data_IF_468427462153
#
_entry.id   IF_468427462153
#
_cell.length_a   1.000
_cell.length_b   1.000
_cell.length_c   1.000
_cell.angle_alpha   90.00
_cell.angle_beta   90.00
_cell.angle_gamma   90.00
#
_symmetry.space_group_name_H-M   'P 1'
#
loop_
_entity.id
_entity.type
_entity.pdbx_description
1 polymer ?
#
# COMPACT_ATOMS: atom_id res chain seq x y z
N UNK A 1 34.51 70.77 -8.21
CA UNK A 1 35.38 70.53 -9.52
C UNK A 1 34.87 69.30 -9.91
N UNK A 2 33.79 68.98 -9.94
CA UNK A 2 33.53 67.18 -10.03
C UNK A 2 33.05 67.52 -11.86
N UNK A 3 33.78 66.22 -12.09
CA UNK A 3 33.19 65.46 -13.52
C UNK A 3 33.14 64.41 -13.58
N UNK A 4 31.77 63.70 -14.04
CA UNK A 4 30.64 62.59 -13.94
C UNK A 4 31.64 61.99 -15.53
N UNK A 5 32.25 60.85 -15.31
CA UNK A 5 32.64 59.77 -16.12
C UNK A 5 32.00 59.30 -16.93
N UNK A 6 31.04 59.23 -17.93
CA UNK A 6 29.87 58.74 -19.06
C UNK A 6 31.09 57.33 -19.72
N UNK A 7 30.40 56.00 -18.66
CA UNK A 7 30.04 54.76 -19.23
C UNK A 7 29.42 54.66 -20.63
N UNK A 8 30.37 53.98 -21.81
CA UNK A 8 29.60 53.46 -22.65
C UNK A 8 29.42 52.30 -22.93
N UNK A 9 27.96 52.00 -23.41
CA UNK A 9 27.44 50.50 -23.69
C UNK A 9 28.53 49.27 -24.12
N UNK A 10 28.94 48.54 -23.95
CA UNK A 10 29.28 47.04 -24.44
C UNK A 10 28.53 46.69 -26.26
N UNK A 11 29.40 46.65 -26.75
CA UNK A 11 28.80 45.53 -28.00
C UNK A 11 27.96 44.19 -27.65
N UNK A 12 27.29 43.56 -28.42
CA UNK A 12 26.46 42.03 -27.95
C UNK A 12 27.43 40.83 -29.03
N UNK A 13 27.51 40.24 -27.84
CA UNK A 13 28.04 39.05 -28.63
C UNK A 13 27.76 38.20 -29.75
N UNK A 14 28.63 37.54 -30.59
CA UNK A 14 28.05 36.43 -31.62
C UNK A 14 27.80 35.03 -30.92
N UNK A 15 26.31 34.64 -31.22
CA UNK A 15 25.73 33.44 -30.92
C UNK A 15 26.22 32.45 -31.70
N UNK A 16 27.12 31.63 -31.30
CA UNK A 16 27.86 30.16 -32.06
C UNK A 16 26.65 29.49 -31.99
N UNK A 17 25.91 28.60 -33.49
CA UNK A 17 24.77 27.79 -33.32
C UNK A 17 25.96 26.27 -33.23
N UNK A 18 25.95 25.54 -32.53
CA UNK A 18 25.82 23.65 -32.78
C UNK A 18 25.15 23.12 -33.37
N UNK A 19 25.82 22.83 -34.77
CA UNK A 19 24.72 21.83 -35.44
C UNK A 19 25.14 20.51 -34.62
N UNK A 20 23.94 19.75 -34.12
CA UNK A 20 23.63 18.54 -33.82
C UNK A 20 24.15 17.42 -35.13
N UNK A 21 24.78 16.60 -35.21
CA UNK A 21 24.93 15.56 -36.10
C UNK A 21 24.12 14.20 -35.97
N UNK A 22 22.91 14.08 -36.33
CA UNK A 22 21.71 13.15 -36.05
C UNK A 22 22.41 11.87 -36.76
N UNK A 23 23.13 11.34 -36.32
CA UNK A 23 23.19 9.86 -36.57
C UNK A 23 21.78 8.80 -37.00
N UNK A 24 21.53 8.59 -37.96
CA UNK A 24 20.36 7.49 -38.19
C UNK A 24 20.98 6.14 -37.14
N UNK A 25 19.92 5.79 -36.42
CA UNK A 25 19.76 4.43 -36.25
C UNK A 25 19.19 3.32 -37.02
N UNK A 26 19.33 2.54 -37.40
CA UNK A 26 19.14 1.10 -37.92
C UNK A 26 17.14 0.94 -37.84
N UNK A 27 16.67 1.11 -36.85
CA UNK A 27 15.68 1.06 -37.19
C UNK A 27 14.22 2.25 -37.18
N UNK A 28 15.81 3.25 -38.18
CA UNK A 28 14.81 4.36 -38.53
C UNK A 28 14.31 3.70 -40.13
N UNK A 29 15.20 2.98 -40.99
CA UNK A 29 14.57 2.50 -42.32
C UNK A 29 13.45 1.83 -42.70
N UNK A 30 13.02 1.38 -41.47
CA UNK A 30 11.78 0.09 -41.95
C UNK A 30 10.22 0.87 -41.60
N UNK A 31 9.33 0.87 -42.59
CA UNK A 31 8.05 1.53 -42.19
C UNK A 31 7.31 0.53 -40.81
N UNK A 32 6.80 1.21 -40.31
CA UNK A 32 6.17 0.63 -38.96
C UNK A 32 5.33 -0.48 -38.91
N UNK A 33 4.91 -0.98 -40.49
CA UNK A 33 3.21 -1.67 -40.60
C UNK A 33 4.86 -3.21 -40.65
N UNK A 34 5.67 -2.99 -41.19
CA UNK A 34 6.34 -4.23 -41.47
C UNK A 34 7.28 -4.58 -39.95
N UNK A 35 7.54 -3.74 -38.93
CA UNK A 35 8.69 -4.19 -38.00
C UNK A 35 7.65 -4.86 -37.30
N UNK A 36 6.37 -4.37 -37.05
CA UNK A 36 5.41 -5.47 -35.92
C UNK A 36 5.39 -6.82 -36.68
N UNK A 37 4.90 -7.09 -37.85
CA UNK A 37 4.80 -8.20 -38.09
C UNK A 37 6.32 -9.24 -37.80
N UNK A 38 7.33 -8.78 -38.49
CA UNK A 38 8.55 -9.25 -38.11
C UNK A 38 8.78 -9.61 -36.97
N UNK A 39 8.26 -9.18 -36.13
CA UNK A 39 8.53 -9.31 -34.51
C UNK A 39 7.72 -10.07 -33.68
N UNK A 40 6.49 -10.00 -34.66
CA UNK A 40 5.40 -11.26 -33.76
C UNK A 40 5.95 -12.99 -34.78
N UNK A 41 6.29 -12.57 -36.19
CA UNK A 41 6.33 -13.86 -36.78
C UNK A 41 7.70 -14.38 -35.53
N UNK A 42 8.51 -13.31 -35.20
CA UNK A 42 9.88 -14.34 -34.35
C UNK A 42 9.44 -14.99 -33.22
N UNK A 43 8.37 -14.36 -32.50
CA UNK A 43 8.18 -14.58 -31.13
C UNK A 43 7.62 -15.89 -31.48
N UNK A 44 6.09 -16.19 -32.75
CA UNK A 44 5.42 -17.50 -32.65
C UNK A 44 6.91 -18.52 -33.37
N UNK A 45 7.60 -18.29 -33.61
CA UNK A 45 8.30 -19.35 -34.11
C UNK A 45 8.85 -19.89 -32.91
N UNK A 46 9.81 -19.18 -32.14
CA UNK A 46 10.20 -19.80 -30.31
C UNK A 46 9.55 -20.09 -29.62
N UNK A 47 8.25 -20.06 -29.81
CA UNK A 47 6.72 -20.31 -28.94
C UNK A 47 6.77 -22.15 -29.54
N UNK A 48 6.71 -21.88 -30.59
CA UNK A 48 6.36 -23.52 -31.41
C UNK A 48 7.42 -24.34 -31.17
N UNK A 49 8.64 -23.96 -31.25
CA UNK A 49 9.52 -24.87 -31.00
C UNK A 49 10.26 -25.11 -29.76
N UNK A 50 9.30 -24.28 -28.29
CA UNK A 50 9.60 -24.86 -26.93
C UNK A 50 8.74 -25.87 -26.78
N UNK A 51 7.14 -25.69 -27.21
CA UNK A 51 6.27 -26.39 -27.07
C UNK A 51 6.26 -27.73 -27.93
N UNK A 52 7.39 -27.79 -28.66
CA UNK A 52 7.47 -29.28 -29.78
C UNK A 52 8.22 -30.17 -28.85
N UNK A 53 9.50 -29.29 -28.65
CA UNK A 53 10.39 -30.27 -27.65
C UNK A 53 10.08 -30.76 -26.21
N UNK A 54 8.67 -30.17 -26.04
CA UNK A 54 8.32 -30.88 -24.24
C UNK A 54 7.61 -31.50 -24.65
N UNK A 55 6.69 -31.98 -26.00
CA UNK A 55 5.54 -32.81 -26.25
C UNK A 55 6.47 -33.78 -27.09
N UNK A 56 7.31 -33.47 -27.57
CA UNK A 56 8.18 -34.70 -28.21
C UNK A 56 8.95 -35.37 -27.46
N UNK A 57 9.04 -35.01 -26.12
CA UNK A 57 10.15 -35.87 -25.56
C UNK A 57 8.98 -36.38 -24.36
N UNK A 58 7.87 -36.26 -24.44
CA UNK A 58 6.65 -37.28 -23.89
C UNK A 58 6.59 -38.61 -24.56
N UNK A 59 6.60 -38.35 -25.97
CA UNK A 59 6.31 -39.43 -27.05
C UNK A 59 7.40 -40.67 -27.30
N UNK A 60 8.57 -39.97 -26.67
CA UNK A 60 10.14 -41.11 -26.99
C UNK A 60 10.22 -41.95 -25.86
N UNK A 61 9.90 -41.16 -24.57
CA UNK A 61 10.29 -41.92 -23.22
C UNK A 61 9.14 -42.91 -22.20
N UNK A 62 7.85 -42.82 -22.74
CA UNK A 62 6.95 -43.01 -21.65
C UNK A 62 6.99 -43.41 -20.96
N UNK A 63 7.14 -42.22 -20.05
CA UNK A 63 6.56 -41.97 -18.64
C UNK A 63 6.42 -40.01 -18.63
N UNK A 64 5.48 -39.82 -18.70
CA UNK A 64 4.68 -38.95 -18.36
C UNK A 64 3.53 -38.98 -17.21
N UNK A 65 4.06 -39.10 -15.77
CA UNK A 65 4.01 -39.67 -14.64
C UNK A 65 3.23 -37.77 -14.35
N UNK A 66 1.62 -38.02 -14.54
CA UNK A 66 0.61 -36.83 -13.35
C UNK A 66 0.14 -38.32 -12.85
N UNK A 67 0.48 -37.78 -11.37
CA UNK A 67 0.35 -38.52 -10.16
C UNK A 67 0.20 -37.64 -8.79
N UNK A 68 -0.85 -37.35 -8.18
CA UNK A 68 -2.12 -37.97 -7.87
C UNK A 68 -2.88 -37.05 -8.00
N UNK A 69 -4.44 -37.35 -8.08
CA UNK A 69 -5.31 -36.57 -7.54
C UNK A 69 -5.96 -38.03 -7.32
N UNK A 70 -6.07 -38.55 -6.41
CA UNK A 70 -6.69 -40.32 -5.92
C UNK A 70 -8.57 -39.45 -5.19
N UNK A 71 -9.23 -39.51 -5.79
CA UNK A 71 -10.76 -39.58 -4.85
C UNK A 71 -10.54 -41.07 -4.33
N UNK A 72 -11.06 -41.47 -3.30
CA UNK A 72 -11.48 -42.38 -2.48
C UNK A 72 -12.91 -42.56 -1.99
N UNK A 73 -13.79 -43.19 -2.19
CA UNK A 73 -15.00 -42.92 -2.13
C UNK A 73 -15.40 -44.49 -1.17
N UNK A 74 -15.35 -44.26 0.25
CA UNK A 74 -16.21 -45.35 0.84
C UNK A 74 -16.66 -44.93 2.75
N UNK A 75 -17.86 -45.85 2.02
CA UNK A 75 -18.41 -45.39 3.13
C UNK A 75 -18.32 -46.22 4.64
N UNK A 76 -18.51 -45.32 6.07
CA UNK A 76 -18.52 -46.05 7.52
C UNK A 76 -19.27 -45.28 8.44
N UNK A 77 -20.58 -45.69 8.99
CA UNK A 77 -21.13 -45.26 9.37
C UNK A 77 -20.24 -44.99 11.13
N UNK A 78 -20.84 -43.97 11.94
CA UNK A 78 -20.11 -43.79 13.49
C UNK A 78 -20.54 -42.77 13.82
N UNK A 79 -21.48 -42.58 14.50
CA UNK A 79 -21.65 -41.51 15.68
C UNK A 79 -20.63 -41.43 16.97
N UNK A 80 -20.04 -40.07 16.65
CA UNK A 80 -19.42 -40.01 18.47
C UNK A 80 -18.69 -38.32 18.20
N UNK A 81 -19.99 -38.31 19.51
CA UNK A 81 -19.70 -36.31 20.07
C UNK A 81 -18.07 -36.32 20.34
N UNK A 82 -17.77 -35.52 20.06
CA UNK A 82 -16.62 -34.03 20.45
C UNK A 82 -16.48 -32.77 20.19
N UNK A 83 -17.15 -32.23 21.26
CA UNK A 83 -16.66 -31.58 21.93
C UNK A 83 -15.77 -30.20 21.22
N UNK A 84 -15.75 -28.84 21.25
CA UNK A 84 -15.31 -27.77 21.43
C UNK A 84 -14.44 -27.64 22.25
N UNK A 85 -12.84 -27.54 21.98
CA UNK A 85 -11.93 -27.08 22.79
C UNK A 85 -10.69 -26.56 22.47
N UNK A 86 -9.88 -26.17 22.42
CA UNK A 86 -8.38 -25.81 22.26
C UNK A 86 -8.06 -25.34 20.90
N UNK A 87 -7.98 -24.02 20.68
CA UNK A 87 -6.89 -23.78 19.66
C UNK A 87 -6.28 -22.54 20.42
N UNK A 88 -5.08 -22.89 20.94
CA UNK A 88 -4.01 -22.24 21.96
C UNK A 88 -3.58 -21.66 20.84
N UNK A 89 -3.33 -20.52 20.99
CA UNK A 89 -2.48 -19.21 19.86
C UNK A 89 -1.30 -19.78 20.31
N UNK A 90 -0.77 -20.39 19.30
CA UNK A 90 1.10 -20.57 18.84
C UNK A 90 1.58 -19.01 19.62
N UNK A 91 2.62 -18.92 19.74
CA UNK A 91 3.24 -17.53 20.31
C UNK A 91 4.17 -17.28 18.76
N UNK A 92 3.59 -16.12 18.88
CA UNK A 92 3.68 -14.96 17.61
C UNK A 92 5.72 -15.40 17.56
N UNK A 93 6.27 -15.73 16.87
CA UNK A 93 7.31 -16.19 16.18
C UNK A 93 8.09 -14.34 16.35
N UNK A 94 9.14 -14.23 16.55
CA UNK A 94 10.18 -13.20 15.97
C UNK A 94 10.46 -12.73 14.61
N UNK A 95 9.76 -12.03 14.05
CA UNK A 95 10.01 -11.86 12.54
C UNK A 95 11.45 -11.39 12.09
N UNK A 96 11.68 -12.43 11.20
CA UNK A 96 12.90 -11.56 10.59
C UNK A 96 12.84 -9.88 10.27
N UNK A 97 14.15 -9.38 10.50
CA UNK A 97 14.34 -7.85 10.05
C UNK A 97 13.84 -7.25 9.05
N UNK A 98 12.66 -6.51 8.90
CA UNK A 98 11.97 -5.52 8.20
C UNK A 98 12.63 -4.68 9.53
N UNK A 99 12.78 -2.74 8.71
CA UNK A 99 13.09 -1.87 9.70
C UNK A 99 11.86 -1.53 10.04
N UNK A 100 11.72 -1.48 11.97
CA UNK A 100 10.97 -1.24 12.56
C UNK A 100 10.08 -0.28 12.36
N UNK A 101 8.73 0.36 12.16
CA UNK A 101 8.58 1.65 11.48
C UNK A 101 8.33 2.74 12.93
N UNK A 102 9.11 3.68 12.55
CA UNK A 102 8.92 5.18 13.39
C UNK A 102 7.39 6.00 13.41
N UNK A 103 7.52 6.35 14.50
CA UNK A 103 6.44 7.86 14.26
C UNK A 103 7.05 8.88 13.69
N UNK A 104 6.52 9.61 12.76
CA UNK A 104 6.91 10.37 12.22
C UNK A 104 6.24 12.19 12.31
N UNK A 105 6.93 13.38 12.44
CA UNK A 105 6.04 14.34 12.39
C UNK A 105 4.98 14.42 11.48
N UNK A 106 4.80 13.78 10.25
CA UNK A 106 3.92 13.64 9.30
C UNK A 106 2.62 12.57 9.73
N UNK A 107 2.72 11.71 10.73
CA UNK A 107 1.84 10.51 11.29
C UNK A 107 0.64 11.18 11.79
N UNK A 108 -0.58 10.79 11.71
CA UNK A 108 -1.54 11.14 12.05
C UNK A 108 -2.13 10.58 13.22
N UNK A 109 -1.92 10.85 14.56
CA UNK A 109 -2.18 10.32 15.88
C UNK A 109 -3.79 10.59 16.39
N UNK A 110 -4.20 9.65 16.81
CA UNK A 110 -5.19 9.28 17.20
C UNK A 110 -5.11 9.14 19.33
N UNK A 111 -5.83 9.56 19.95
CA UNK A 111 -5.05 9.22 21.41
C UNK A 111 -4.00 10.26 22.24
N UNK A 112 -3.64 10.07 23.16
CA UNK A 112 -2.39 11.04 23.66
C UNK A 112 -0.98 10.22 22.99
N UNK A 113 -0.50 11.64 22.29
CA UNK A 113 0.81 11.60 21.87
C UNK A 113 1.91 11.25 22.34
N UNK A 114 1.51 10.99 23.94
CA UNK A 114 2.99 10.34 24.98
C UNK A 114 2.90 9.36 25.31
N UNK A 115 1.65 8.66 24.96
CA UNK A 115 1.36 7.12 25.19
C UNK A 115 2.62 6.31 25.20
N UNK A 116 2.50 5.11 26.37
CA UNK A 116 3.59 4.42 26.47
C UNK A 116 3.68 3.34 24.78
N UNK A 117 2.21 2.76 24.73
CA UNK A 117 2.46 1.61 23.59
C UNK A 117 2.00 2.72 22.36
N UNK A 118 2.27 2.33 20.92
CA UNK A 118 2.45 2.86 19.85
C UNK A 118 1.84 1.70 18.84
N UNK A 119 0.70 2.38 18.05
CA UNK A 119 -0.03 0.81 17.35
C UNK A 119 0.17 1.64 15.82
N UNK A 120 1.24 1.38 15.20
CA UNK A 120 1.44 1.31 13.41
C UNK A 120 0.70 1.12 12.44
N UNK A 121 -0.53 1.04 12.56
CA UNK A 121 -1.07 0.39 11.41
C UNK A 121 -1.08 0.95 9.52
N UNK A 122 -0.83 -0.22 8.91
CA UNK A 122 -0.71 -0.22 7.52
C UNK A 122 -1.99 -0.26 6.95
N UNK A 123 -3.00 0.60 6.62
CA UNK A 123 -4.37 0.30 6.28
C UNK A 123 -4.80 0.50 5.15
N UNK A 124 -6.37 0.29 4.14
CA UNK A 124 -6.74 0.69 3.64
C UNK A 124 -8.08 0.48 3.19
N UNK A 125 -8.17 1.85 3.15
CA UNK A 125 -9.86 2.18 3.40
C UNK A 125 -11.01 1.35 2.35
N UNK A 126 -10.52 0.98 1.30
CA UNK A 126 -11.41 -0.36 0.38
C UNK A 126 -11.17 -1.55 0.59
N UNK A 127 -10.32 -2.12 2.08
CA UNK A 127 -10.19 -3.01 2.66
C UNK A 127 -11.16 -3.58 3.19
N UNK A 128 -12.18 -4.76 2.82
CA UNK A 128 -13.14 -4.97 3.72
C UNK A 128 -12.58 -5.47 5.18
N UNK A 129 -11.15 -6.13 5.26
CA UNK A 129 -10.60 -6.48 6.61
C UNK A 129 -10.23 -5.50 7.33
N UNK A 130 -9.71 -4.17 6.67
CA UNK A 130 -9.44 -3.05 7.75
C UNK A 130 -11.24 -2.38 8.04
N UNK A 131 -11.92 -2.08 7.54
CA UNK A 131 -13.51 -2.10 7.62
C UNK A 131 -13.47 -2.74 8.83
N UNK A 132 -13.54 -4.31 8.97
CA UNK A 132 -13.57 -4.89 10.36
C UNK A 132 -12.94 -4.72 11.44
N UNK A 133 -11.56 -4.71 11.04
CA UNK A 133 -10.35 -3.97 12.33
C UNK A 133 -10.66 -2.88 12.97
N UNK A 134 -11.26 -1.77 12.00
CA UNK A 134 -11.48 -0.34 12.78
C UNK A 134 -11.88 -0.33 14.42
N UNK A 135 -13.29 -1.22 14.22
CA UNK A 135 -14.27 -1.10 15.14
C UNK A 135 -13.17 -1.54 17.03
N UNK A 136 -12.57 -2.58 16.02
CA UNK A 136 -11.46 -3.35 17.10
C UNK A 136 -10.91 -2.17 17.88
N UNK A 137 -9.71 -1.35 16.30
CA UNK A 137 -9.17 -0.33 17.06
C UNK A 137 -9.84 0.57 18.19
N UNK A 138 -11.01 1.37 17.68
CA UNK A 138 -11.83 1.94 18.55
C UNK A 138 -12.06 1.25 19.88
N UNK A 139 -12.35 0.42 19.94
CA UNK A 139 -12.44 0.07 21.38
C UNK A 139 -10.97 -0.16 22.30
N UNK A 140 -10.19 -0.39 21.50
CA UNK A 140 -8.77 -0.39 22.32
C UNK A 140 -8.32 1.17 22.60
N UNK A 141 -8.96 2.13 21.76
CA UNK A 141 -8.62 3.63 21.95
C UNK A 141 -9.61 3.81 22.93
N UNK A 142 -10.47 3.47 23.33
CA UNK A 142 -11.48 3.48 24.44
C UNK A 142 -10.65 3.01 25.99
N UNK A 143 -10.66 1.58 25.70
CA UNK A 143 -9.96 0.82 27.27
C UNK A 143 -8.34 0.67 27.25
N UNK A 144 -7.72 1.54 26.52
CA UNK A 144 -6.63 1.83 27.03
C UNK A 144 -6.17 3.43 26.71
N UNK A 145 -7.17 4.30 26.76
CA UNK A 145 -7.62 5.26 27.23
C UNK A 145 -6.23 5.98 28.04
N UNK A 146 -5.13 7.20 27.42
CA UNK A 146 -3.90 7.20 27.75
C UNK A 146 -2.36 6.60 27.43
N UNK A 147 -2.98 4.99 27.14
CA UNK A 147 -1.83 3.97 27.21
C UNK A 147 -1.49 3.47 25.81
N UNK A 148 -2.15 4.26 24.94
CA UNK A 148 -2.37 3.66 23.45
C UNK A 148 -2.16 4.89 22.71
N UNK A 149 -1.32 5.12 21.96
CA UNK A 149 -1.68 6.20 20.47
C UNK A 149 -1.67 5.27 19.56
N UNK A 150 -2.59 5.81 18.37
CA UNK A 150 -2.57 4.99 17.27
C UNK A 150 -1.79 5.86 15.90
N UNK A 151 -1.53 5.73 14.64
CA UNK A 151 -1.38 6.01 14.12
C UNK A 151 -1.68 4.76 12.67
N UNK A 152 -2.60 5.84 11.77
CA UNK A 152 -2.48 5.33 10.69
C UNK A 152 -1.94 5.83 9.39
N UNK A 153 -1.45 4.74 8.46
CA UNK A 153 -0.67 4.92 7.31
C UNK A 153 -1.59 4.20 6.26
N UNK A 154 -1.58 4.65 4.82
CA UNK A 154 -2.15 4.35 4.05
C UNK A 154 -1.05 3.33 3.44
N UNK A 155 -1.39 2.14 2.63
CA UNK A 155 -1.48 0.76 2.02
C UNK A 155 -2.06 0.71 1.18
N UNK A 156 -2.37 1.41 -0.13
CA UNK A 156 -3.15 1.11 -0.99
C UNK A 156 -2.80 -0.21 -1.88
N UNK A 157 -3.26 -1.30 -1.69
CA UNK A 157 -3.70 -2.78 -2.17
C UNK A 157 -3.85 -2.47 -4.23
N UNK A 158 -2.77 -2.85 -4.81
CA UNK A 158 -3.63 -2.63 -6.10
C UNK A 158 -4.83 -2.91 -7.14
N UNK A 159 -5.30 -4.01 -6.38
CA UNK A 159 -6.80 -4.44 -6.73
C UNK A 159 -7.76 -4.15 -5.99
N UNK A 160 -7.81 -2.71 -5.66
CA UNK A 160 -8.72 -1.75 -5.23
C UNK A 160 -8.74 -0.56 -5.44
N UNK A 161 -9.30 0.05 -6.57
CA UNK A 161 -9.20 1.07 -7.32
C UNK A 161 -9.23 2.44 -6.63
N UNK A 162 -10.07 2.17 -5.17
CA UNK A 162 -10.40 3.68 -5.09
C UNK A 162 -9.17 3.76 -3.68
N UNK A 163 -8.37 2.83 -3.26
CA UNK A 163 -7.71 2.64 -1.92
C UNK A 163 -6.73 3.71 -1.87
N UNK A 164 -5.52 4.24 -3.11
CA UNK A 164 -5.31 5.31 -3.24
C UNK A 164 -5.89 6.59 -2.96
N UNK A 165 -6.77 6.80 -3.62
CA UNK A 165 -7.56 8.21 -3.74
C UNK A 165 -8.34 7.87 -1.96
N UNK A 166 -8.71 7.05 -1.93
CA UNK A 166 -9.07 7.28 0.05
C UNK A 166 -8.37 7.58 0.63
N UNK A 167 -6.49 7.07 0.47
CA UNK A 167 -5.86 7.42 1.11
C UNK A 167 -5.25 8.88 1.13
N UNK A 168 -5.54 9.66 -0.09
CA UNK A 168 -5.26 11.10 -0.42
C UNK A 168 -6.74 11.64 0.10
N UNK A 169 -7.81 11.43 0.26
CA UNK A 169 -8.75 12.28 0.65
C UNK A 169 -8.61 12.18 2.26
N UNK A 170 -8.41 11.38 2.47
CA UNK A 170 -7.91 11.23 4.00
C UNK A 170 -7.04 12.35 4.59
N UNK A 171 -5.76 12.21 3.96
CA UNK A 171 -4.70 13.21 3.89
C UNK A 171 -4.65 14.25 3.66
N UNK A 172 -5.38 14.61 2.79
CA UNK A 172 -6.36 15.98 2.12
C UNK A 172 -7.06 16.62 3.75
N UNK A 173 -8.06 15.91 4.30
CA UNK A 173 -8.76 16.20 5.53
C UNK A 173 -7.60 16.33 6.69
N UNK A 174 -6.49 15.73 6.78
CA UNK A 174 -5.23 16.10 7.86
C UNK A 174 -4.62 17.11 7.66
N UNK A 175 -4.33 17.34 6.58
CA UNK A 175 -4.15 18.80 6.57
C UNK A 175 -4.75 19.87 7.00
N UNK A 176 -5.98 19.38 7.18
CA UNK A 176 -7.14 20.67 7.90
C UNK A 176 -7.45 20.01 9.07
N UNK A 177 -6.77 19.39 9.75
CA UNK A 177 -7.01 18.73 11.52
C UNK A 177 -8.05 17.72 10.98
N UNK A 178 -8.91 17.31 10.24
CA UNK A 178 -10.13 15.86 10.37
C UNK A 178 -9.66 14.76 9.46
N UNK A 179 -7.72 14.40 9.90
CA UNK A 179 -7.96 13.08 9.34
C UNK A 179 -8.49 12.16 9.75
N UNK A 180 -8.49 12.03 11.35
CA UNK A 180 -9.43 10.73 11.88
C UNK A 180 -10.91 10.71 11.47
N UNK A 181 -11.38 11.82 11.17
CA UNK A 181 -13.19 11.54 11.17
C UNK A 181 -13.69 11.55 9.62
N UNK A 182 -12.60 11.94 8.81
CA UNK A 182 -12.46 11.34 7.05
C UNK A 182 -12.27 9.97 7.18
N UNK A 183 -11.60 9.48 7.52
CA UNK A 183 -10.66 8.26 8.21
C UNK A 183 -12.07 7.27 8.80
N UNK A 184 -13.03 7.51 9.23
CA UNK A 184 -13.88 7.14 10.46
C UNK A 184 -15.01 6.59 8.78
N UNK A 185 -15.20 7.87 8.21
CA UNK A 185 -16.39 7.78 7.88
C UNK A 185 -15.80 7.14 6.33
N UNK A 186 -15.05 7.17 5.61
CA UNK A 186 -14.39 5.89 4.55
C UNK A 186 -14.86 4.77 4.88
N UNK A 187 -14.18 4.62 5.97
CA UNK A 187 -14.36 3.05 6.80
C UNK A 187 -15.77 2.76 6.76
N UNK A 188 -16.43 3.64 7.09
CA UNK A 188 -18.18 3.13 7.64
C UNK A 188 -18.96 3.42 6.17
N UNK A 189 -18.64 3.67 4.99
CA UNK A 189 -19.02 3.92 3.42
C UNK A 189 -18.06 3.11 2.58
N UNK A 190 -17.27 2.12 3.00
CA UNK A 190 -16.69 1.73 1.70
C UNK A 190 -17.20 1.23 0.87
N UNK A 191 -18.56 0.93 0.58
CA UNK A 191 -19.23 0.90 -0.89
C UNK A 191 -19.60 2.01 -1.71
N UNK A 192 -19.24 3.30 -0.65
CA UNK A 192 -19.38 4.62 -1.55
C UNK A 192 -18.31 5.48 -2.05
N UNK A 193 -17.24 4.57 -1.95
CA UNK A 193 -16.08 5.20 -2.00
C UNK A 193 -15.63 5.75 -3.71
N UNK A 194 -15.42 7.01 -3.78
CA UNK A 194 -14.90 7.84 -4.93
C UNK A 194 -15.10 9.17 -5.08
N UNK A 195 -14.56 9.85 -6.20
CA UNK A 195 -14.64 11.66 -5.87
C UNK A 195 -15.83 11.78 -5.16
N UNK A 196 -16.79 12.02 -5.64
CA UNK A 196 -18.28 11.78 -5.34
C UNK A 196 -18.41 12.41 -3.74
N UNK A 197 -18.34 11.06 -3.05
CA UNK A 197 -18.00 10.89 -2.02
C UNK A 197 -17.27 11.37 -1.59
N UNK A 198 -16.21 11.74 -1.66
CA UNK A 198 -15.02 12.03 -0.59
C UNK A 198 -15.48 13.51 -0.86
N UNK A 199 -15.79 14.25 -2.05
CA UNK A 199 -16.25 15.99 -1.84
C UNK A 199 -17.08 16.18 -1.03
N UNK A 200 -18.62 15.04 -0.67
CA UNK A 200 -18.97 15.23 0.13
C UNK A 200 -18.88 15.11 1.25
N UNK A 201 -18.19 14.21 2.10
CA UNK A 201 -17.62 14.30 2.96
C UNK A 201 -16.70 15.15 3.54
N UNK A 202 -15.86 15.64 2.93
CA UNK A 202 -15.07 16.72 2.85
C UNK A 202 -16.13 17.94 3.25
N UNK A 203 -17.07 18.47 2.67
CA UNK A 203 -18.13 19.27 3.06
C UNK A 203 -18.74 19.24 3.96
N UNK A 204 -19.64 18.04 4.43
CA UNK A 204 -19.83 17.42 5.57
C UNK A 204 -19.03 18.00 6.97
N UNK A 205 -17.81 17.52 6.70
CA UNK A 205 -17.17 17.58 7.53
C UNK A 205 -16.55 19.01 8.10
N UNK A 206 -16.90 20.07 7.26
CA UNK A 206 -17.01 21.79 7.04
C UNK A 206 -15.12 21.86 6.59
N UNK A 207 -14.68 20.92 6.05
CA UNK A 207 -13.32 21.31 5.48
C UNK A 207 -13.42 23.08 4.09
N UNK A 208 -12.60 23.32 3.71
CA UNK A 208 -12.74 24.35 2.83
C UNK A 208 -12.36 23.18 1.53
N UNK A 209 -13.29 23.87 0.49
CA UNK A 209 -13.60 23.07 -0.61
C UNK A 209 -11.67 23.52 -1.40
N UNK A 210 -11.43 24.59 -1.81
CA UNK A 210 -10.70 25.21 -2.41
C UNK A 210 -9.58 24.38 -2.02
N UNK A 211 -9.06 24.28 -0.52
CA UNK A 211 -7.48 23.91 -0.20
C UNK A 211 -7.82 22.03 -0.09
N UNK A 212 -9.34 21.31 0.07
CA UNK A 212 -9.11 20.15 -0.54
C UNK A 212 -9.14 19.94 -1.63
N UNK A 213 -9.73 20.67 -2.49
CA UNK A 213 -9.75 20.25 -4.17
C UNK A 213 -8.46 20.26 -4.51
N UNK A 214 -7.23 21.35 -4.09
CA UNK A 214 -6.14 21.60 -4.78
C UNK A 214 -5.12 20.93 -4.09
N UNK A 215 -5.40 20.12 -3.07
CA UNK A 215 -4.68 18.65 -2.30
C UNK A 215 -5.08 17.35 -3.00
N UNK A 216 -6.38 17.41 -2.88
CA UNK A 216 -6.44 16.44 -3.88
C UNK A 216 -6.16 15.53 -5.34
N UNK A 217 -6.39 16.92 -6.00
CA UNK A 217 -5.82 17.37 -7.56
C UNK A 217 -3.87 17.15 -7.64
N UNK A 218 -3.78 17.38 -6.47
CA UNK A 218 -2.05 17.48 -6.65
C UNK A 218 -1.54 16.51 -6.01
N UNK A 219 -0.03 16.19 -6.28
CA UNK A 219 0.76 14.89 -6.47
C UNK A 219 1.14 14.63 -4.81
N UNK A 220 1.79 15.88 -4.06
CA UNK A 220 2.07 15.83 -3.13
C UNK A 220 0.96 14.66 -1.86
N UNK A 221 0.09 14.42 -1.78
CA UNK A 221 -0.59 13.42 -0.97
C UNK A 221 -0.44 12.79 -1.58
N UNK A 222 -0.14 12.57 -2.86
CA UNK A 222 -0.38 11.14 -3.54
C UNK A 222 1.15 10.50 -3.62
N UNK A 223 1.57 11.52 -2.99
CA UNK A 223 3.58 10.92 -3.27
C UNK A 223 3.80 10.65 -1.86
N UNK A 224 3.11 11.38 -0.61
CA UNK A 224 2.98 10.62 0.85
C UNK A 224 2.45 9.10 1.03
N UNK A 225 1.19 9.05 0.10
CA UNK A 225 0.57 7.82 -0.03
C UNK A 225 1.75 6.83 -0.04
N UNK A 226 1.89 6.69 -1.21
CA UNK A 226 3.25 6.08 -2.02
C UNK A 226 4.18 5.27 -1.35
N UNK A 227 4.69 7.05 -0.71
CA UNK A 227 5.71 6.53 0.54
C UNK A 227 5.31 5.67 2.00
N UNK A 228 4.31 6.35 2.14
CA UNK A 228 4.03 5.25 3.26
C UNK A 228 3.59 3.70 2.64
N UNK A 229 3.13 3.25 1.51
CA UNK A 229 2.88 1.85 1.36
C UNK A 229 4.36 1.26 0.89
N UNK A 230 5.26 2.13 0.28
CA UNK A 230 6.78 1.39 0.29
C UNK A 230 7.84 1.29 1.23
N UNK A 231 7.63 2.42 2.66
CA UNK A 231 7.94 1.80 3.74
C UNK A 231 7.09 1.03 4.44
N UNK A 232 5.80 0.53 4.37
CA UNK A 232 5.07 -0.66 4.65
C UNK A 232 5.73 -1.76 4.49
N UNK A 233 6.07 -2.20 3.05
CA UNK A 233 6.63 -3.26 2.32
C UNK A 233 7.96 -2.89 2.93
N UNK A 234 8.96 -2.10 2.41
CA UNK A 234 10.05 -2.29 3.53
C UNK A 234 10.19 -2.65 5.07
N UNK A 235 9.06 -2.40 5.95
CA UNK A 235 9.01 -3.27 7.33
C UNK A 235 8.06 -4.58 7.35
N UNK A 236 8.11 -5.23 6.04
CA UNK A 236 7.61 -6.48 5.81
C UNK A 236 5.91 -6.55 5.50
N UNK A 237 5.18 -5.42 5.66
CA UNK A 237 3.66 -5.59 5.37
C UNK A 237 3.80 -6.51 4.03
N UNK A 238 2.83 -7.76 3.87
CA UNK A 238 2.51 -7.94 2.71
C UNK A 238 0.93 -7.77 2.06
N UNK A 239 0.10 -7.08 3.27
CA UNK A 239 -1.57 -6.93 3.47
C UNK A 239 -2.05 -5.95 4.23
N UNK A 240 -3.35 -5.79 4.32
CA UNK A 240 -3.97 -4.97 5.15
C UNK A 240 -5.26 -5.65 5.86
N UNK A 241 -5.67 -5.12 7.36
CA UNK A 241 -4.74 -4.57 7.96
C UNK A 241 -3.38 -5.14 8.37
N UNK A 242 -2.06 -4.59 8.29
CA UNK A 242 -0.90 -5.40 8.78
C UNK A 242 -0.27 -3.84 10.05
N UNK A 243 -0.26 -4.34 11.10
CA UNK A 243 0.41 -3.56 11.93
C UNK A 243 1.57 -3.60 13.24
N UNK A 244 1.93 -2.79 13.50
CA UNK A 244 2.86 -3.14 14.72
C UNK A 244 2.91 -2.60 15.95
N UNK A 245 2.87 -3.10 17.41
CA UNK A 245 2.65 -2.64 18.51
C UNK A 245 4.22 -2.11 19.06
N UNK A 246 4.21 -1.28 19.72
CA UNK A 246 5.98 -0.82 19.79
C UNK A 246 5.88 -0.38 21.19
N UNK A 247 6.86 -0.73 22.00
CA UNK A 247 6.67 0.00 23.65
C UNK A 247 7.52 1.41 23.00
N UNK A 248 7.73 1.23 24.45
CA UNK A 248 8.81 2.30 24.93
C UNK A 248 10.56 2.15 24.86
N UNK A 249 10.55 0.74 25.02
CA UNK A 249 11.93 0.42 24.61
C UNK A 249 12.15 0.04 22.96
N UNK A 250 10.99 0.70 21.77
CA UNK A 250 11.45 0.02 20.57
C UNK A 250 11.57 -1.48 20.56
N UNK A 251 10.75 -2.31 21.27
CA UNK A 251 10.15 -3.52 20.78
C UNK A 251 9.34 -3.74 20.32
N UNK A 252 8.79 -4.04 19.42
CA UNK A 252 7.88 -4.40 18.05
C UNK A 252 7.33 -5.83 18.29
N UNK A 253 6.08 -5.90 18.52
CA UNK A 253 5.21 -7.14 17.83
C UNK A 253 4.37 -7.03 17.12
N UNK A 254 4.07 -7.46 15.93
CA UNK A 254 3.81 -7.25 14.52
C UNK A 254 2.46 -8.05 14.98
N UNK A 255 1.36 -7.51 13.87
CA UNK A 255 -0.19 -8.06 14.05
C UNK A 255 -0.71 -8.11 12.51
N UNK A 256 -1.30 -9.12 12.36
CA UNK A 256 -1.41 -9.18 10.49
C UNK A 256 -2.86 -9.48 10.61
N UNK A 257 -3.56 -8.60 9.68
CA UNK A 257 -5.32 -8.82 9.72
C UNK A 257 -5.60 -8.48 10.77
N UNK A 258 -6.80 -8.58 10.60
CA UNK A 258 -8.47 -8.02 11.65
C UNK A 258 -8.57 -8.72 12.60
N UNK A 259 -7.80 -8.98 13.63
CA UNK A 259 -7.50 -9.42 14.64
C UNK A 259 -8.81 -8.91 15.82
N UNK A 260 -9.40 -9.96 16.10
CA UNK A 260 -10.66 -9.79 17.46
C UNK A 260 -9.78 -8.86 18.65
N UNK A 261 -10.69 -8.20 19.26
CA UNK A 261 -10.11 -7.23 20.72
C UNK A 261 -9.48 -7.94 21.39
N UNK A 262 -10.05 -8.94 21.81
CA UNK A 262 -8.98 -10.12 22.81
C UNK A 262 -7.41 -10.71 22.20
N UNK A 263 -7.48 -10.83 21.30
CA UNK A 263 -5.64 -10.93 20.88
C UNK A 263 -5.22 -9.30 20.70
N UNK A 264 -5.47 -8.20 20.65
CA UNK A 264 -4.68 -7.03 20.18
C UNK A 264 -4.66 -6.65 21.80
N UNK A 265 -5.79 -6.72 23.02
CA UNK A 265 -5.00 -6.36 23.92
C UNK A 265 -4.28 -7.45 24.63
N UNK A 266 -4.22 -8.63 24.37
CA UNK A 266 -3.70 -9.68 25.34
C UNK A 266 -1.99 -9.02 24.75
N UNK A 267 -1.89 -8.51 23.41
CA UNK A 267 -0.72 -8.54 22.97
C UNK A 267 0.12 -6.99 23.60
N UNK A 268 -0.99 -6.50 23.73
CA UNK A 268 -0.85 -4.97 24.74
C UNK A 268 -0.41 -4.86 25.92
N UNK A 269 -1.38 -5.88 26.38
CA UNK A 269 -0.73 -5.92 28.06
C UNK A 269 0.35 -6.88 28.76
N UNK A 270 0.69 -7.45 27.50
CA UNK A 270 2.34 -8.11 27.48
C UNK A 270 3.51 -7.25 27.25
N UNK A 271 2.65 -5.79 26.62
CA UNK A 271 4.15 -4.86 26.55
C UNK A 271 4.08 -3.67 27.11
N UNK A 272 3.18 -3.27 28.55
CA UNK A 272 3.00 -2.34 29.32
C UNK A 272 3.42 -2.95 30.77
#
# INVERSE_FOLDING_TARGET
MDHPQHSAPRPPEPKHSHGVHHTKNFFDILPSKQAFWLGFATAVLSIGTLGFIILGSCMLQGDCGVTGIAAADSAGSGADTVKAADVAAAPAAAVAAGTIPVVTDGDYIRGDVNAPITIIEYSDFECPYCERFHPTMEQVMEDYAGQVRWVLRSFPLSFHPNAEDAGVAAECAGQQGKFWEMGDELFANRARLGDDFYYETAAKLGLNAGTFTTCYEGDEARDKIQKQAQDGASAGVTGTPGSFIIDQDGNATPIKGALPYSSVAAAIDSML
#
